data_IF_888866299498
#
_entry.id   IF_888866299498
#
_cell.length_a   1.000
_cell.length_b   1.000
_cell.length_c   1.000
_cell.angle_alpha   90.00
_cell.angle_beta   90.00
_cell.angle_gamma   90.00
#
_symmetry.space_group_name_H-M   'P 1'
#
loop_
_entity.id
_entity.type
_entity.pdbx_description
1 polymer ?
#
# COMPACT_ATOMS: atom_id res chain seq x y z
N UNK A 1 -8.93 25.14 -8.68
CA UNK A 1 -9.26 23.78 -8.23
C UNK A 1 -7.21 23.48 -7.44
N UNK A 2 -7.75 23.02 -6.41
CA UNK A 2 -6.50 22.68 -5.65
C UNK A 2 -5.71 21.37 -5.45
N UNK A 3 -4.73 21.12 -4.84
CA UNK A 3 -4.45 19.76 -4.86
C UNK A 3 -5.30 18.85 -4.20
N UNK A 4 -5.31 17.50 -4.41
CA UNK A 4 -6.22 16.52 -4.24
C UNK A 4 -5.21 15.36 -3.88
N UNK A 5 -5.41 15.14 -2.09
CA UNK A 5 -4.11 13.94 -1.58
C UNK A 5 -5.04 12.61 -1.79
N UNK A 6 -5.28 12.38 -2.28
CA UNK A 6 -5.68 10.74 -2.37
C UNK A 6 -5.39 9.93 -3.36
N UNK A 7 -5.27 8.67 -3.13
CA UNK A 7 -4.68 7.74 -4.34
C UNK A 7 -5.18 7.83 -5.35
N UNK A 8 -6.11 7.92 -5.56
CA UNK A 8 -6.77 8.50 -7.42
C UNK A 8 -8.06 9.91 -7.10
N UNK A 9 -8.01 10.40 -7.95
CA UNK A 9 -8.61 11.26 -7.89
C UNK A 9 -9.94 11.32 -9.00
N UNK A 10 -10.99 11.41 -7.93
CA UNK A 10 -12.38 11.11 -8.31
C UNK A 10 -12.70 11.24 -9.73
N UNK A 11 -12.85 11.82 -10.46
CA UNK A 11 -12.93 11.69 -11.34
C UNK A 11 -12.10 12.32 -12.76
N UNK A 12 -10.79 12.54 -12.74
CA UNK A 12 -9.94 12.62 -13.23
C UNK A 12 -10.04 11.61 -14.67
N UNK A 13 -9.89 12.36 -15.84
CA UNK A 13 -10.07 11.69 -16.80
C UNK A 13 -8.49 11.42 -17.65
N UNK A 14 -8.47 10.50 -17.50
CA UNK A 14 -7.03 9.57 -17.60
C UNK A 14 -6.56 9.58 -19.21
N UNK A 15 -7.66 9.32 -19.63
CA UNK A 15 -7.66 9.42 -21.30
C UNK A 15 -7.00 10.93 -21.67
N UNK A 16 -7.12 11.83 -20.71
CA UNK A 16 -6.59 13.55 -21.43
C UNK A 16 -5.80 13.62 -20.91
N UNK A 17 -4.82 13.20 -20.02
CA UNK A 17 -3.43 13.50 -19.19
C UNK A 17 -2.51 13.42 -19.97
N UNK A 18 -1.18 14.12 -19.96
CA UNK A 18 -0.54 14.08 -20.88
C UNK A 18 0.74 13.63 -19.58
N UNK A 19 1.69 13.01 -20.25
CA UNK A 19 2.76 12.36 -19.67
C UNK A 19 3.75 13.68 -18.78
N UNK A 20 4.55 13.86 -18.19
CA UNK A 20 5.59 14.76 -17.85
C UNK A 20 7.04 14.63 -18.97
N UNK A 21 7.39 16.07 -19.34
CA UNK A 21 7.92 15.81 -20.58
C UNK A 21 9.96 15.75 -20.12
N UNK A 22 9.81 15.45 -19.25
CA UNK A 22 11.20 14.69 -19.02
C UNK A 22 11.19 13.62 -19.53
N UNK A 23 12.74 13.31 -19.75
CA UNK A 23 12.80 11.86 -20.84
C UNK A 23 12.73 10.65 -20.17
N UNK A 24 12.20 10.25 -19.11
CA UNK A 24 12.47 8.34 -18.56
C UNK A 24 10.77 9.08 -18.34
N UNK A 25 9.90 9.34 -18.30
CA UNK A 25 8.55 9.23 -18.46
C UNK A 25 8.32 9.11 -19.55
N UNK A 26 8.68 9.33 -20.76
CA UNK A 26 8.66 9.30 -22.25
C UNK A 26 9.01 7.44 -22.50
N UNK A 27 9.68 7.30 -22.29
CA UNK A 27 10.48 5.81 -22.59
C UNK A 27 9.62 4.97 -21.42
N UNK A 28 8.79 5.18 -20.51
CA UNK A 28 8.25 4.68 -19.67
C UNK A 28 6.35 4.53 -20.60
N UNK A 29 6.20 5.46 -20.92
CA UNK A 29 4.36 5.35 -21.81
C UNK A 29 5.05 4.92 -22.82
N UNK A 30 6.01 4.45 -23.81
CA UNK A 30 6.50 3.84 -24.82
C UNK A 30 6.70 2.61 -24.84
N UNK A 31 6.98 2.33 -23.68
CA UNK A 31 7.26 0.71 -23.18
C UNK A 31 6.32 0.06 -22.48
N UNK A 32 5.38 1.12 -22.11
CA UNK A 32 3.88 -0.02 -21.09
C UNK A 32 2.90 0.65 -21.75
N UNK A 33 2.85 1.49 -22.84
CA UNK A 33 1.60 2.38 -23.26
C UNK A 33 0.50 2.50 -22.26
N UNK A 34 -0.84 1.34 -23.08
CA UNK A 34 -1.93 1.73 -22.34
C UNK A 34 -1.92 1.88 -20.71
N UNK A 35 -0.85 0.96 -20.00
CA UNK A 35 -1.17 0.84 -18.42
C UNK A 35 0.19 2.05 -17.90
N UNK A 36 0.81 2.80 -18.38
CA UNK A 36 1.29 4.10 -17.92
C UNK A 36 0.15 4.99 -18.30
N UNK A 37 -0.75 5.41 -19.35
CA UNK A 37 -1.41 5.98 -19.44
C UNK A 37 -2.73 6.26 -18.31
N UNK A 38 -2.68 4.71 -17.57
CA UNK A 38 -3.79 4.93 -16.64
C UNK A 38 -3.38 5.11 -15.16
N UNK A 39 -2.06 5.65 -14.96
CA UNK A 39 -1.04 6.14 -13.99
C UNK A 39 -1.32 6.97 -13.40
N UNK A 40 -2.39 7.64 -12.84
CA UNK A 40 -2.79 9.08 -12.60
C UNK A 40 -3.21 8.51 -10.94
N UNK A 41 -2.30 7.99 -10.06
CA UNK A 41 -2.29 7.01 -8.96
C UNK A 41 -1.70 7.99 -7.84
N UNK A 42 -1.55 8.25 -6.76
CA UNK A 42 -0.82 8.60 -5.19
C UNK A 42 -0.40 8.03 -4.76
N UNK A 43 0.78 7.59 -4.15
CA UNK A 43 0.94 6.12 -3.03
C UNK A 43 1.30 7.28 -1.95
N UNK A 44 1.68 6.54 -0.42
CA UNK A 44 2.44 6.91 0.29
C UNK A 44 3.76 5.40 0.50
N UNK A 45 5.03 6.55 0.20
CA UNK A 45 5.95 5.81 0.48
C UNK A 45 6.46 6.33 1.82
N UNK A 46 7.37 5.19 2.24
CA UNK A 46 7.53 4.96 3.87
C UNK A 46 9.14 4.58 3.54
N UNK A 47 10.54 4.99 4.28
CA UNK A 47 11.39 4.69 3.91
C UNK A 47 11.84 4.14 5.42
N UNK A 48 12.62 3.22 6.14
CA UNK A 48 13.09 2.80 7.56
C UNK A 48 14.31 2.45 6.90
N UNK A 49 15.45 3.05 7.34
CA UNK A 49 16.47 2.67 7.96
C UNK A 49 17.06 1.13 8.09
N UNK A 50 17.93 0.99 7.49
CA UNK A 50 18.23 -0.51 8.76
C UNK A 50 19.49 -0.52 8.92
N UNK A 51 20.10 -1.79 9.35
CA UNK A 51 21.49 -1.89 9.66
C UNK A 51 22.68 -2.24 8.87
N UNK A 52 23.91 -1.96 8.03
CA UNK A 52 24.40 -3.13 7.22
C UNK A 52 24.38 -4.00 7.36
N UNK A 53 24.04 -4.96 8.31
CA UNK A 53 23.94 -5.99 8.81
C UNK A 53 23.24 -6.80 8.49
N UNK A 54 22.24 -5.95 8.20
CA UNK A 54 20.75 -6.47 8.47
C UNK A 54 20.46 -6.89 6.67
N UNK A 55 20.04 -8.55 6.20
CA UNK A 55 19.69 -9.36 5.35
C UNK A 55 18.49 -8.39 5.11
N UNK A 56 18.25 -7.48 3.90
CA UNK A 56 16.93 -6.63 4.06
C UNK A 56 15.83 -7.82 3.07
N UNK A 57 16.38 -9.02 2.36
CA UNK A 57 15.28 -9.69 1.73
C UNK A 57 14.39 -10.65 2.68
N UNK A 58 15.46 -10.95 3.74
CA UNK A 58 14.83 -11.50 5.14
C UNK A 58 13.91 -10.77 6.02
N UNK A 59 14.47 -9.86 6.22
CA UNK A 59 13.64 -8.53 6.94
C UNK A 59 12.16 -8.52 6.07
N UNK A 60 12.11 -8.56 4.67
CA UNK A 60 11.28 -8.17 3.47
C UNK A 60 10.31 -9.75 4.16
N UNK A 61 10.40 -10.24 4.43
CA UNK A 61 9.99 -11.79 4.03
C UNK A 61 9.18 -11.76 5.67
N UNK A 62 10.23 -11.28 6.80
CA UNK A 62 8.73 -11.35 7.86
C UNK A 62 7.79 -10.29 8.17
N UNK A 63 8.24 -9.22 7.16
CA UNK A 63 6.82 -8.19 6.88
C UNK A 63 6.14 -8.87 6.14
N UNK A 64 5.98 -9.25 5.06
CA UNK A 64 5.47 -9.79 4.14
C UNK A 64 4.03 -10.27 4.34
N UNK A 65 3.65 -10.42 5.74
CA UNK A 65 1.84 -11.04 5.85
C UNK A 65 1.43 -9.82 6.43
N UNK A 66 2.11 -8.73 7.07
CA UNK A 66 1.54 -7.65 7.88
C UNK A 66 0.93 -6.46 6.19
N UNK A 67 1.68 -6.66 5.12
CA UNK A 67 1.44 -5.56 4.76
C UNK A 67 0.05 -5.24 4.24
N UNK A 68 -1.04 -6.03 4.01
CA UNK A 68 -2.26 -5.82 3.40
C UNK A 68 -3.07 -4.89 4.85
N UNK A 69 -2.21 -4.96 6.01
CA UNK A 69 -2.94 -4.37 6.94
C UNK A 69 -2.36 -2.94 7.13
N UNK A 70 -1.77 -2.56 6.93
CA UNK A 70 -0.88 -1.19 5.81
C UNK A 70 -1.66 -0.95 4.72
N UNK A 71 -2.43 -1.68 3.68
CA UNK A 71 -3.02 -1.07 3.05
C UNK A 71 -4.27 -0.66 3.42
N UNK A 72 -5.18 -1.42 4.51
CA UNK A 72 -6.39 -1.18 5.02
C UNK A 72 -6.55 -0.30 5.39
N UNK A 73 -5.55 0.11 6.02
CA UNK A 73 -5.37 1.37 6.98
C UNK A 73 -5.19 3.00 5.87
N UNK A 74 -4.56 2.63 5.03
CA UNK A 74 -4.39 3.81 3.69
C UNK A 74 -5.50 3.62 2.79
N UNK A 75 -6.43 3.04 2.42
CA UNK A 75 -7.30 2.86 1.74
C UNK A 75 -8.18 4.09 1.24
N UNK A 76 -7.86 4.86 0.07
CA UNK A 76 -8.70 6.45 -0.40
C UNK A 76 -8.57 6.29 -1.94
N UNK A 77 -8.76 5.62 -2.73
CA UNK A 77 -9.01 5.08 -3.83
C UNK A 77 -10.31 4.19 -4.11
N UNK A 78 -11.79 4.59 -3.38
CA UNK A 78 -13.02 3.74 -4.52
C UNK A 78 -13.62 4.58 -5.31
N UNK A 79 -12.98 5.56 -6.16
CA UNK A 79 -13.42 6.08 -6.71
C UNK A 79 -12.43 6.29 -7.71
N UNK A 80 -12.95 6.42 -9.25
CA UNK A 80 -12.56 6.25 -10.52
C UNK A 80 -12.95 6.62 -11.96
N UNK A 81 -12.60 7.41 -12.82
CA UNK A 81 -12.90 7.91 -13.46
C UNK A 81 -14.52 8.30 -13.45
N UNK A 82 -14.97 8.87 -12.27
CA UNK A 82 -16.21 9.38 -11.59
C UNK A 82 -17.24 8.49 -11.41
N UNK A 83 -16.83 6.77 -11.20
CA UNK A 83 -17.36 5.66 -10.64
C UNK A 83 -16.78 5.28 -9.86
N UNK A 84 -17.70 4.41 -8.73
CA UNK A 84 -17.26 3.59 -7.39
C UNK A 84 -16.88 2.48 -8.18
N UNK A 85 -16.08 1.75 -7.89
CA UNK A 85 -15.00 0.99 -8.63
C UNK A 85 -15.43 -0.17 -7.73
N UNK A 86 -16.03 -0.56 -6.91
CA UNK A 86 -16.66 -1.44 -6.06
C UNK A 86 -14.56 -2.47 -5.19
N UNK A 87 -13.69 -1.33 -5.21
CA UNK A 87 -12.55 -1.39 -4.66
C UNK A 87 -12.29 -0.64 -3.41
N UNK A 88 -11.59 -0.37 -2.39
CA UNK A 88 -11.12 0.52 -1.54
C UNK A 88 -10.20 1.01 -1.66
N UNK A 89 -9.08 0.31 -2.45
CA UNK A 89 -7.81 0.72 -3.66
C UNK A 89 -7.56 0.36 -4.75
N UNK A 90 -8.72 1.13 -5.21
CA UNK A 90 -8.33 0.93 -6.96
C UNK A 90 -7.15 1.60 -7.33
N UNK A 91 -6.26 1.88 -6.85
CA UNK A 91 -4.80 2.51 -7.26
C UNK A 91 -4.14 1.11 -6.98
N UNK A 92 -4.55 0.12 -6.24
CA UNK A 92 -3.48 -1.70 -6.29
C UNK A 92 -4.31 -2.17 -7.19
N UNK A 93 -5.49 -2.14 -7.60
CA UNK A 93 -5.64 -2.39 -8.78
C UNK A 93 -4.97 -2.67 -10.02
N UNK A 94 -5.28 -1.01 -10.41
CA UNK A 94 -4.23 0.01 -11.78
C UNK A 94 -3.12 -0.83 -11.65
N UNK A 95 -2.35 -0.12 -10.39
CA UNK A 95 -0.92 -0.74 -10.31
C UNK A 95 -0.82 -2.51 -10.61
N UNK A 96 -1.42 -2.99 -10.22
CA UNK A 96 -1.55 -4.59 -10.53
C UNK A 96 -1.11 -4.85 -12.00
N UNK A 97 -1.72 -3.87 -13.14
CA UNK A 97 -1.46 -4.03 -14.15
C UNK A 97 0.03 -3.91 -14.66
N UNK A 98 1.22 -3.74 -14.35
CA UNK A 98 2.00 -2.92 -14.07
C UNK A 98 3.26 -4.37 -13.67
N UNK A 99 4.42 -4.30 -14.76
CA UNK A 99 5.19 -5.81 -14.61
C UNK A 99 5.80 -5.18 -13.03
N UNK A 100 6.33 -6.23 -12.46
CA UNK A 100 6.72 -6.63 -11.08
C UNK A 100 6.08 -5.64 -9.92
N UNK A 101 4.98 -5.25 -10.55
CA UNK A 101 3.91 -4.74 -9.18
C UNK A 101 3.48 -5.81 -8.66
N UNK A 102 3.25 -5.21 -6.98
CA UNK A 102 2.65 -6.48 -5.99
C UNK A 102 3.08 -6.85 -4.78
N UNK A 103 3.29 -8.04 -4.25
CA UNK A 103 4.03 -8.30 -3.14
C UNK A 103 5.31 -9.01 -3.33
N UNK A 104 6.43 -8.86 -2.73
CA UNK A 104 7.87 -9.25 -3.64
C UNK A 104 7.52 -10.77 -3.76
N UNK A 105 8.92 -11.12 -4.34
CA UNK A 105 9.12 -12.27 -4.66
C UNK A 105 9.65 -12.98 -3.26
N UNK A 106 9.12 -14.70 -2.66
CA UNK A 106 9.58 -15.06 -1.50
C UNK A 106 11.38 -15.09 -1.78
N UNK A 107 11.83 -14.65 -2.09
CA UNK A 107 13.38 -15.12 -2.19
C UNK A 107 14.40 -14.98 -0.46
N UNK A 108 15.35 -16.17 -0.84
CA UNK A 108 15.86 -16.53 0.61
C UNK A 108 16.38 -15.74 1.83
N UNK A 109 16.85 -14.77 0.70
CA UNK A 109 18.17 -13.82 1.22
C UNK A 109 18.34 -13.03 0.12
N UNK A 110 19.61 -12.12 0.39
CA UNK A 110 20.18 -11.19 -0.46
C UNK A 110 20.60 -11.08 -1.02
N UNK A 111 21.20 -12.63 -1.32
CA UNK A 111 22.42 -13.15 -2.30
C UNK A 111 21.02 -13.81 -3.87
N UNK A 112 20.15 -14.03 -3.40
CA UNK A 112 19.33 -14.88 -4.23
C UNK A 112 18.29 -13.21 -5.01
N UNK A 113 18.20 -12.16 -4.23
CA UNK A 113 17.53 -11.06 -4.40
C UNK A 113 19.01 -10.66 -5.48
N UNK A 114 19.81 -10.81 -5.63
CA UNK A 114 20.97 -10.00 -6.37
C UNK A 114 21.11 -10.90 -7.62
N UNK A 115 21.06 -12.04 -7.43
CA UNK A 115 20.75 -12.97 -8.65
C UNK A 115 19.64 -13.04 -9.26
N UNK A 116 18.47 -12.86 -9.18
CA UNK A 116 16.92 -12.61 -9.57
C UNK A 116 16.88 -11.35 -10.28
N UNK A 117 17.62 -10.51 -9.52
CA UNK A 117 17.99 -8.67 -10.45
C UNK A 117 18.70 -9.07 -11.24
N UNK A 118 19.94 -9.91 -11.31
CA UNK A 118 20.77 -10.21 -12.46
C UNK A 118 20.59 -10.54 -13.53
N UNK A 119 19.31 -12.06 -13.56
CA UNK A 119 18.71 -12.94 -14.21
C UNK A 119 17.61 -11.69 -14.98
N UNK A 120 16.95 -10.60 -14.17
CA UNK A 120 15.68 -9.48 -15.37
C UNK A 120 16.71 -8.54 -16.41
N UNK A 121 18.20 -8.50 -15.61
CA UNK A 121 18.83 -7.65 -16.00
C UNK A 121 19.92 -7.63 -17.34
N UNK A 122 20.03 -8.90 -17.00
CA UNK A 122 20.94 -9.84 -18.80
C UNK A 122 19.75 -9.82 -19.23
N UNK A 123 18.66 -10.47 -19.39
CA UNK A 123 17.67 -10.80 -20.50
C UNK A 123 16.83 -9.28 -20.94
N UNK A 124 17.20 -8.22 -20.21
CA UNK A 124 16.61 -6.87 -21.07
C UNK A 124 14.92 -7.15 -20.04
N UNK A 125 14.52 -7.98 -19.43
CA UNK A 125 13.60 -7.68 -18.50
C UNK A 125 13.32 -6.36 -17.57
N UNK A 126 14.72 -6.26 -16.70
CA UNK A 126 14.61 -5.04 -16.03
C UNK A 126 15.84 -4.00 -16.65
N UNK A 127 15.37 -2.61 -16.68
CA UNK A 127 16.23 -1.44 -16.86
C UNK A 127 18.38 -1.72 -16.30
N UNK A 128 19.24 -1.68 -16.28
CA UNK A 128 20.61 -1.31 -15.74
C UNK A 128 20.33 -0.58 -14.08
N UNK A 129 19.55 0.72 -14.29
CA UNK A 129 19.36 0.90 -13.06
C UNK A 129 17.13 1.26 -12.76
N UNK A 130 17.13 0.26 -13.42
CA UNK A 130 15.33 0.03 -12.81
C UNK A 130 15.20 -0.62 -11.65
N UNK A 131 14.10 -0.11 -11.29
CA UNK A 131 13.66 -0.70 -9.83
C UNK A 131 12.45 -1.67 -9.93
N UNK A 132 12.33 -3.05 -9.06
CA UNK A 132 11.40 -3.75 -8.69
C UNK A 132 10.02 -3.08 -8.23
N UNK A 133 8.83 -2.65 -9.07
CA UNK A 133 7.87 -1.66 -8.25
C UNK A 133 7.05 -2.61 -7.07
N UNK A 134 7.91 -3.24 -6.37
CA UNK A 134 7.01 -4.22 -5.27
C UNK A 134 6.64 -3.66 -4.45
N UNK A 135 5.65 -3.92 -3.98
CA UNK A 135 4.66 -3.59 -2.54
C UNK A 135 5.49 -3.45 -1.47
N UNK A 136 6.62 -3.75 -0.85
CA UNK A 136 7.97 -3.60 -0.17
C UNK A 136 9.42 -3.94 -0.89
N UNK A 137 9.91 -3.04 -1.18
CA UNK A 137 11.24 -3.52 -1.44
C UNK A 137 12.87 -2.74 -0.93
N UNK A 138 13.88 -3.51 -0.84
CA UNK A 138 15.17 -2.92 -1.18
C UNK A 138 15.21 -1.33 -1.42
N UNK A 139 15.60 -0.57 -0.91
CA UNK A 139 15.93 1.06 -1.70
C UNK A 139 17.41 0.81 -2.31
N UNK A 140 16.98 0.89 -3.62
CA UNK A 140 18.48 0.52 -4.53
C UNK A 140 19.43 2.19 -4.15
N UNK A 141 18.48 3.80 -3.75
CA UNK A 141 19.53 4.69 -3.32
C UNK A 141 20.13 4.39 -2.00
N UNK A 142 19.31 4.29 -0.93
CA UNK A 142 19.30 4.36 0.40
C UNK A 142 19.21 2.65 1.21
N UNK A 143 19.90 3.02 2.41
CA UNK A 143 20.58 1.70 3.19
C UNK A 143 18.85 1.43 3.92
N UNK A 144 17.47 1.83 2.73
CA UNK A 144 16.07 1.71 3.64
C UNK A 144 15.75 -0.16 2.87
N UNK A 145 14.63 -0.19 3.69
CA UNK A 145 13.42 -0.61 3.31
C UNK A 145 12.00 0.16 3.13
N UNK A 146 11.77 0.39 1.83
CA UNK A 146 10.80 1.11 1.46
C UNK A 146 9.23 0.13 1.09
N UNK A 147 8.61 0.98 1.99
CA UNK A 147 6.61 0.01 2.03
C UNK A 147 6.29 1.15 0.66
N UNK A 148 5.64 0.77 -0.13
CA UNK A 148 5.20 0.89 -1.29
C UNK A 148 3.77 0.96 -1.45
N UNK A 149 3.17 -0.09 -0.51
CA UNK A 149 1.94 -0.60 -0.82
C UNK A 149 0.82 0.34 -0.35
N UNK A 150 0.69 1.76 0.32
CA UNK A 150 -0.10 1.94 0.85
C UNK A 150 -0.43 2.88 -0.35
N UNK A 151 -2.00 3.46 -0.43
CA UNK A 151 -2.59 4.49 -0.98
C UNK A 151 -2.03 5.68 -0.11
N UNK A 152 -2.17 7.10 -1.16
CA UNK A 152 -1.95 8.24 -0.44
C UNK A 152 -3.07 9.10 0.57
N UNK A 153 -2.45 9.48 1.75
CA UNK A 153 -3.35 9.56 2.53
C UNK A 153 -3.41 11.01 2.30
N UNK A 154 -4.51 11.78 2.68
CA UNK A 154 -5.09 13.06 2.80
C UNK A 154 -4.76 13.47 4.34
N UNK A 155 -4.97 12.79 5.23
CA UNK A 155 -4.90 13.05 6.34
C UNK A 155 -3.14 13.26 7.67
N UNK A 156 -2.50 13.13 7.81
CA UNK A 156 -1.31 13.77 8.43
C UNK A 156 -1.11 12.68 9.70
N UNK A 157 -2.61 12.49 10.41
CA UNK A 157 -2.24 11.40 11.76
C UNK A 157 -2.06 10.01 10.98
N UNK A 158 -2.74 9.75 9.90
CA UNK A 158 -2.96 8.77 9.42
C UNK A 158 -1.57 7.81 8.47
N UNK A 159 -1.00 8.84 7.93
CA UNK A 159 0.39 9.27 7.27
C UNK A 159 1.19 8.68 8.57
N UNK A 160 1.49 9.79 9.55
CA UNK A 160 2.38 9.28 10.72
C UNK A 160 2.07 7.75 11.30
N UNK A 161 0.84 7.14 11.59
CA UNK A 161 -0.09 6.26 12.03
C UNK A 161 0.99 4.97 10.96
N UNK A 162 0.93 5.32 10.35
CA UNK A 162 0.96 3.91 9.17
C UNK A 162 3.23 4.31 9.35
N UNK A 163 3.55 5.23 9.15
CA UNK A 163 4.86 5.22 9.04
C UNK A 163 5.18 4.58 10.60
N UNK A 164 4.85 4.93 11.64
CA UNK A 164 5.38 4.51 13.25
C UNK A 164 4.78 3.23 12.95
N UNK A 165 4.02 2.78 12.41
CA UNK A 165 3.28 1.56 12.80
C UNK A 165 4.53 0.64 11.89
N UNK A 166 5.08 0.96 10.58
CA UNK A 166 5.67 0.17 10.13
C UNK A 166 7.09 0.26 10.28
N UNK A 167 7.72 1.20 10.81
CA UNK A 167 9.13 1.32 11.69
C UNK A 167 9.35 0.68 12.79
N UNK A 168 8.02 0.28 13.77
CA UNK A 168 7.94 -0.71 14.99
C UNK A 168 8.18 -2.34 14.15
N UNK A 169 7.51 -2.22 13.13
CA UNK A 169 7.36 -3.19 12.61
C UNK A 169 8.77 -3.84 12.23
N UNK A 170 9.32 -2.94 11.54
CA UNK A 170 10.74 -3.13 10.99
C UNK A 170 11.96 -3.31 12.10
N UNK A 171 12.09 -2.55 13.23
CA UNK A 171 12.81 -2.77 14.20
C UNK A 171 12.35 -3.95 15.10
N UNK A 172 11.04 -4.64 15.78
CA UNK A 172 11.03 -5.53 16.06
C UNK A 172 11.91 -6.84 15.05
N UNK A 173 11.61 -6.76 13.78
CA UNK A 173 11.70 -7.92 12.99
C UNK A 173 13.33 -8.16 12.84
N UNK A 174 14.71 -7.01 13.29
CA UNK A 174 15.41 -6.56 13.06
C UNK A 174 15.78 -7.54 14.66
N UNK A 175 15.43 -6.76 15.72
CA UNK A 175 15.66 -7.19 17.01
C UNK A 175 15.44 -9.10 16.74
N UNK A 176 14.63 -9.29 16.42
CA UNK A 176 13.63 -10.68 16.54
C UNK A 176 14.26 -11.80 15.22
N UNK A 177 15.43 -11.54 14.35
CA UNK A 177 15.92 -11.92 13.39
C UNK A 177 16.34 -13.29 13.33
N UNK A 178 16.64 -13.97 14.91
CA UNK A 178 16.96 -14.76 14.73
C UNK A 178 16.30 -16.53 15.11
N UNK A 179 14.56 -16.17 15.07
CA UNK A 179 13.32 -16.45 15.22
C UNK A 179 13.47 -17.19 13.76
N UNK A 180 12.81 -18.52 13.96
CA UNK A 180 13.12 -19.23 12.35
C UNK A 180 11.93 -18.46 11.24
N UNK A 181 12.78 -17.98 10.22
CA UNK A 181 11.85 -17.35 9.08
C UNK A 181 10.61 -17.27 8.84
N UNK A 182 9.68 -16.97 8.82
CA UNK A 182 8.22 -17.44 8.72
C UNK A 182 7.97 -17.57 7.51
N UNK A 183 9.14 -17.38 6.23
CA UNK A 183 8.41 -17.47 4.86
C UNK A 183 8.47 -18.86 4.43
N UNK A 184 6.99 -19.41 4.91
CA UNK A 184 6.72 -20.70 4.32
C UNK A 184 5.38 -20.47 3.31
N UNK A 185 5.35 -21.08 2.25
CA UNK A 185 5.00 -21.36 0.95
C UNK A 185 2.89 -20.43 1.57
N UNK A 186 2.78 -21.36 2.43
CA UNK A 186 1.57 -20.75 3.28
C UNK A 186 1.09 -18.93 3.63
N UNK A 187 2.54 -19.00 4.39
CA UNK A 187 2.21 -17.24 4.48
C UNK A 187 2.28 -16.69 3.14
N UNK A 188 2.82 -16.62 2.40
CA UNK A 188 2.88 -16.32 0.86
C UNK A 188 1.52 -16.46 0.49
N UNK A 189 0.39 -17.59 0.28
CA UNK A 189 -1.07 -17.65 0.21
C UNK A 189 -1.37 -16.42 0.82
N UNK A 190 -1.32 -17.25 2.67
CA UNK A 190 -2.53 -15.84 3.19
C UNK A 190 -1.77 -14.17 2.64
N UNK A 191 -0.84 -13.79 2.75
CA UNK A 191 -0.62 -12.85 2.39
C UNK A 191 -1.09 -12.26 0.66
N UNK A 192 -1.26 -13.61 0.26
CA UNK A 192 -1.92 -13.02 -1.16
C UNK A 192 -3.45 -12.64 -0.91
N UNK A 193 -3.98 -13.30 -0.44
CA UNK A 193 -5.30 -13.91 -0.38
C UNK A 193 -5.71 -12.41 0.35
N UNK A 194 -5.09 -11.86 1.94
CA UNK A 194 -5.34 -10.59 2.48
C UNK A 194 -5.43 -9.69 1.81
N UNK A 195 -3.76 -9.40 0.63
CA UNK A 195 -3.73 -8.59 0.03
C UNK A 195 -4.86 -7.98 -1.19
N UNK A 196 -5.35 -9.00 -1.74
CA UNK A 196 -6.79 -9.10 -2.36
C UNK A 196 -8.41 -8.26 -1.83
N UNK A 197 -8.35 -9.01 -0.30
CA UNK A 197 -9.32 -8.14 0.75
C UNK A 197 -9.19 -6.98 0.88
N UNK A 198 -7.69 -6.59 1.07
CA UNK A 198 -7.67 -5.60 1.92
C UNK A 198 -7.51 -4.93 1.06
N UNK A 199 -7.68 -4.70 -0.78
CA UNK A 199 -7.66 -3.88 -1.62
C UNK A 199 -9.09 -3.89 -2.09
N UNK A 200 -9.83 -5.01 -1.72
CA UNK A 200 -11.51 -5.33 -2.41
C UNK A 200 -12.36 -4.02 -1.25
N UNK A 201 -12.54 -4.82 -0.45
CA UNK A 201 -13.07 -4.41 0.81
C UNK A 201 -12.46 -3.26 2.22
N UNK A 202 -11.33 -3.42 1.97
CA UNK A 202 -10.60 -2.65 3.25
C UNK A 202 -10.96 -3.08 4.56
N UNK A 203 -11.11 -2.31 5.35
CA UNK A 203 -11.69 -2.38 6.69
C UNK A 203 -12.31 -3.31 6.81
N UNK A 204 -13.88 -3.30 6.24
CA UNK A 204 -14.57 -4.62 6.09
C UNK A 204 -14.66 -6.12 5.70
N UNK A 205 -13.13 -6.19 5.28
CA UNK A 205 -12.81 -7.64 4.84
C UNK A 205 -12.99 -8.58 6.26
N UNK A 206 -12.39 -10.14 6.35
CA UNK A 206 -12.45 -10.96 7.19
C UNK A 206 -11.52 -11.65 6.79
N UNK A 207 -10.09 -11.18 7.41
CA UNK A 207 -9.10 -11.65 6.92
C UNK A 207 -8.15 -13.53 7.70
N UNK A 208 -7.18 -13.99 7.08
CA UNK A 208 -6.97 -15.19 7.49
C UNK A 208 -5.83 -14.26 8.51
N UNK A 209 -6.42 -14.76 10.35
CA UNK A 209 -5.42 -14.76 10.98
C UNK A 209 -3.95 -15.28 11.32
N UNK A 210 -3.06 -14.86 11.73
CA UNK A 210 -1.64 -15.09 12.03
C UNK A 210 -1.60 -16.16 13.21
N UNK A 211 -3.10 -16.33 14.11
CA UNK A 211 -3.02 -17.06 14.90
C UNK A 211 -4.35 -18.45 14.23
N UNK A 212 -3.92 -19.75 14.19
CA UNK A 212 -4.50 -21.05 14.07
C UNK A 212 -5.49 -20.58 12.23
N UNK A 213 -5.06 -19.51 11.75
CA UNK A 213 -5.82 -19.46 10.68
C UNK A 213 -7.07 -18.92 10.52
N UNK A 214 -7.68 -18.59 11.25
CA UNK A 214 -9.44 -18.81 11.80
C UNK A 214 -9.39 -16.83 10.94
N UNK A 215 -10.42 -17.09 10.70
CA UNK A 215 -10.81 -15.30 10.05
C UNK A 215 -11.00 -14.36 11.07
N UNK A 216 -10.42 -13.36 10.63
CA UNK A 216 -10.80 -12.20 12.20
C UNK A 216 -11.27 -10.98 11.12
N UNK A 217 -11.42 -10.02 11.66
CA UNK A 217 -11.99 -8.86 11.10
C UNK A 217 -10.59 -8.00 11.46
N UNK A 218 -10.44 -6.72 10.36
CA UNK A 218 -9.46 -6.01 10.68
C UNK A 218 -8.64 -5.51 12.17
N UNK A 219 -9.47 -5.39 12.98
CA UNK A 219 -9.65 -5.24 14.33
C UNK A 219 -9.20 -6.18 14.93
N UNK A 220 -9.65 -6.96 14.76
CA UNK A 220 -8.68 -9.03 15.21
C UNK A 220 -7.51 -8.84 14.76
N UNK A 221 -7.40 -8.38 13.64
CA UNK A 221 -6.27 -8.61 12.97
C UNK A 221 -5.04 -7.79 13.37
N UNK A 222 -5.18 -6.56 14.02
CA UNK A 222 -4.42 -5.45 14.54
C UNK A 222 -4.06 -6.14 16.17
N UNK A 223 -5.01 -6.39 16.55
CA UNK A 223 -4.72 -7.14 18.40
C UNK A 223 -4.13 -7.97 17.95
N UNK A 224 -3.66 -9.31 16.77
CA UNK A 224 -2.53 -10.32 16.69
C UNK A 224 -1.77 -9.76 16.11
N UNK A 225 -1.47 -8.80 15.82
CA UNK A 225 -0.35 -8.13 15.43
C UNK A 225 0.48 -7.08 16.57
N UNK A 226 -0.46 -6.77 17.77
CA UNK A 226 0.18 -6.49 18.90
C UNK A 226 0.26 -7.09 20.13
N UNK A 227 -0.46 -8.46 19.70
CA UNK A 227 0.12 -9.46 20.85
C UNK A 227 1.52 -10.28 19.98
N UNK A 228 1.69 -10.59 18.90
CA UNK A 228 2.91 -11.14 18.56
C UNK A 228 4.25 -9.88 18.85
N UNK A 229 3.61 -8.47 18.56
CA UNK A 229 5.14 -7.78 18.25
C UNK A 229 4.44 -6.66 19.38
N UNK A 230 5.03 -6.65 21.11
CA UNK A 230 4.11 -6.18 21.65
C UNK A 230 5.08 -4.72 21.55
N UNK A 231 4.05 -3.67 21.93
CA UNK A 231 4.44 -2.38 21.73
C UNK A 231 5.84 -1.97 22.95
N UNK A 232 6.59 -1.74 22.27
CA UNK A 232 7.77 -0.98 22.80
C UNK A 232 8.20 0.34 23.11
N UNK A 233 7.29 1.51 22.67
CA UNK A 233 7.32 2.90 22.27
C UNK A 233 6.26 3.55 22.81
N UNK A 234 6.41 4.66 23.05
CA UNK A 234 5.15 5.64 23.10
C UNK A 234 4.49 5.90 21.56
N UNK A 235 5.33 5.95 20.21
CA UNK A 235 5.35 6.00 18.88
C UNK A 235 3.84 4.78 18.77
N UNK A 236 5.26 4.27 18.90
CA UNK A 236 4.17 2.30 18.40
C UNK A 236 2.65 2.08 19.04
N UNK A 237 2.76 3.23 20.44
CA UNK A 237 1.50 2.90 21.13
C UNK A 237 0.53 4.14 20.80
N UNK A 238 0.82 5.38 20.04
CA UNK A 238 0.12 6.02 19.44
C UNK A 238 -0.04 5.99 18.22
N UNK A 239 0.33 4.79 17.37
CA UNK A 239 0.03 4.66 15.78
C UNK A 239 -0.94 2.88 16.38
N UNK A 240 -0.77 2.08 17.12
CA UNK A 240 -1.88 0.90 17.62
C UNK A 240 -2.80 1.53 17.69
N UNK A 241 -2.93 3.03 18.66
CA UNK A 241 -4.42 3.50 19.20
C UNK A 241 -4.69 4.34 17.61
N UNK A 242 -4.37 4.96 17.06
CA UNK A 242 -4.87 5.90 15.65
C UNK A 242 -5.37 4.73 14.58
N UNK A 243 -4.23 3.39 14.54
CA UNK A 243 -5.05 2.31 13.52
C UNK A 243 -6.27 1.74 14.06
N UNK A 244 -6.54 1.61 15.15
CA UNK A 244 -7.79 1.20 16.05
C UNK A 244 -8.70 2.18 15.66
N UNK A 245 -8.51 3.32 15.55
CA UNK A 245 -9.43 4.80 15.34
C UNK A 245 -10.20 4.45 14.19
N UNK A 246 -8.76 4.52 13.10
CA UNK A 246 -9.31 4.10 11.64
C UNK A 246 -10.47 3.39 11.20
N UNK A 247 -9.63 2.11 11.99
CA UNK A 247 -10.74 0.93 11.71
C UNK A 247 -11.83 1.16 12.30
N UNK A 248 -11.81 1.99 13.58
CA UNK A 248 -13.58 2.13 14.46
C UNK A 248 -14.75 2.94 12.96
N UNK A 249 -13.73 4.24 12.68
CA UNK A 249 -14.92 4.95 12.22
C UNK A 249 -14.51 5.10 10.42
N UNK A 250 -13.53 4.33 9.68
CA UNK A 250 -13.03 4.28 8.73
C UNK A 250 -12.15 5.01 8.07
N UNK A 251 -11.59 4.58 6.80
CA UNK A 251 -10.33 5.21 6.46
C UNK A 251 -11.22 6.39 5.05
N UNK A 252 -10.23 6.89 4.32
CA UNK A 252 -10.90 8.16 3.49
C UNK A 252 -11.47 7.63 2.75
N UNK A 253 -11.13 5.97 1.74
CA UNK A 253 -12.13 5.67 0.90
C UNK A 253 -13.86 5.47 1.60
N UNK A 254 -13.92 4.68 3.16
CA UNK A 254 -15.18 5.41 3.28
C UNK A 254 -15.77 6.47 3.60
N UNK A 255 -14.95 7.67 3.58
CA UNK A 255 -15.54 8.93 3.87
C UNK A 255 -15.84 9.09 2.49
N UNK A 256 -15.15 9.47 1.67
CA UNK A 256 -15.45 9.08 0.14
C UNK A 256 -16.84 8.44 -0.36
N UNK A 257 -16.81 7.63 -0.20
CA UNK A 257 -18.31 6.36 -0.25
C UNK A 257 -19.58 7.19 0.33
N UNK A 258 -19.30 7.59 2.03
CA UNK A 258 -20.33 8.15 2.57
C UNK A 258 -20.88 9.20 1.88
N UNK A 259 -19.47 10.54 1.52
CA UNK A 259 -19.79 11.96 1.27
C UNK A 259 -20.57 12.00 -0.35
N UNK A 260 -20.28 10.90 -1.14
CA UNK A 260 -21.06 10.34 -2.49
C UNK A 260 -22.48 10.05 -2.29
N UNK A 261 -22.68 9.11 -1.29
CA UNK A 261 -23.97 8.38 -1.08
C UNK A 261 -24.77 9.55 -0.40
N UNK A 262 -24.61 10.31 0.47
CA UNK A 262 -25.55 11.40 0.77
C UNK A 262 -25.54 12.39 -0.05
N UNK A 263 -24.48 12.83 -0.85
CA UNK A 263 -24.71 13.64 -2.07
C UNK A 263 -25.87 13.59 -2.78
N UNK A 264 -25.79 11.87 -3.36
CA UNK A 264 -26.95 11.28 -4.01
C UNK A 264 -28.14 11.99 -3.27
N UNK A 265 -28.65 11.31 -1.80
CA UNK A 265 -29.46 11.14 -1.17
C UNK A 265 -30.39 12.91 -1.26
N UNK A 266 -29.34 13.64 -1.25
CA UNK A 266 -29.45 15.09 -1.20
C UNK A 266 -30.22 15.20 -2.94
N UNK A 267 -30.43 14.63 -3.48
CA UNK A 267 -30.82 14.54 -4.87
C UNK A 267 -29.43 15.51 -6.06
N UNK A 268 -28.33 15.56 -5.58
CA UNK A 268 -27.13 16.06 -6.37
C UNK A 268 -27.06 15.25 -7.35
N UNK A 269 -26.89 15.99 -9.32
CA UNK A 269 -27.00 15.15 -10.00
C UNK A 269 -25.17 14.91 -10.05
N UNK A 270 -25.00 13.87 -10.49
CA UNK A 270 -23.60 13.13 -10.69
C UNK A 270 -22.15 14.14 -10.60
N UNK A 271 -21.84 14.92 -11.59
CA UNK A 271 -20.91 15.97 -11.42
C UNK A 271 -20.97 16.94 -10.41
N UNK A 272 -22.24 17.22 -9.65
CA UNK A 272 -22.27 17.97 -8.61
C UNK A 272 -21.77 17.14 -7.37
N UNK A 273 -22.13 15.81 -6.74
CA UNK A 273 -21.56 15.24 -6.18
C UNK A 273 -20.22 14.55 -6.14
N UNK A 274 -19.68 14.02 -7.05
CA UNK A 274 -18.30 14.26 -7.70
C UNK A 274 -17.29 15.59 -6.88
N UNK A 275 -18.04 16.75 -7.00
CA UNK A 275 -17.57 18.07 -6.75
C UNK A 275 -17.63 17.78 -5.25
N UNK A 276 -18.46 17.50 -5.08
CA UNK A 276 -18.50 17.60 -3.00
C UNK A 276 -17.46 16.40 -2.59
N UNK A 277 -17.55 15.35 -2.92
CA UNK A 277 -16.14 14.14 -2.67
C UNK A 277 -14.79 14.62 -2.57
N UNK A 278 -15.05 15.69 -3.78
CA UNK A 278 -13.54 16.24 -3.86
C UNK A 278 -12.84 17.71 -3.19
N UNK A 279 -14.34 18.27 -2.48
CA UNK A 279 -13.77 19.70 -1.97
C UNK A 279 -14.55 19.01 0.30
N UNK A 280 -14.73 17.58 -0.16
CA UNK A 280 -14.54 16.77 1.64
C UNK A 280 -13.26 16.59 2.01
N UNK A 281 -12.41 16.30 0.62
CA UNK A 281 -10.91 15.52 0.64
C UNK A 281 -10.47 16.46 0.57
N UNK A 282 -10.67 18.13 -0.02
CA UNK A 282 -9.61 19.04 0.52
C UNK A 282 -9.80 19.98 1.23
N UNK A 283 -10.20 19.53 2.36
CA UNK A 283 -10.25 20.66 3.81
C UNK A 283 -9.56 19.36 4.46
N UNK A 284 -8.03 19.90 4.33
CA UNK A 284 -6.95 19.25 5.31
C UNK A 284 -6.31 20.41 6.12
#
# INVERSE_FOLDING_TARGET
MGPYAAASHPCAAWLRQKPAAQGHYQQLFDDYRHVARRSLLNGLHVHVGVPPACDRMQLINRLLPWLPLLLVLSTSSPLWAGQATGYMSCRRVICGEWPHMGLPEALPDWAAYQRYRTLLQRTGALAADGDLWWALRPSRRYPTVELRICDGCPNLEDVLCIAALFRHLVEHSIAYRHDPLPCSRELRWIAQENYWRAMRHGRHAHFIGCHEQQPVTAQGWLAQLQAQIPIDSADAERACRHALHVLRHGTHADQQLRCLAQARADGLGKGQALRAVVAAGTCI
#
